data_IF_727780731441
#
_entry.id   IF_727780731441
#
_cell.length_a   1.000
_cell.length_b   1.000
_cell.length_c   1.000
_cell.angle_alpha   90.00
_cell.angle_beta   90.00
_cell.angle_gamma   90.00
#
_symmetry.space_group_name_H-M   'P 1'
#
loop_
_entity.id
_entity.type
_entity.pdbx_description
1 polymer ?
#
# COMPACT_ATOMS: atom_id res chain seq x y z
N UNK A 1 5.98 13.41 -2.29
CA UNK A 1 5.70 12.53 -2.10
C UNK A 1 6.08 11.95 -3.82
N UNK A 2 6.02 10.36 -4.32
CA UNK A 2 6.88 10.01 -5.09
C UNK A 2 5.72 8.90 -5.84
N UNK A 3 5.74 9.07 -6.82
CA UNK A 3 4.74 7.96 -7.95
C UNK A 3 5.61 6.73 -7.67
N UNK A 4 5.25 5.92 -7.51
CA UNK A 4 5.81 4.20 -7.56
C UNK A 4 5.39 3.29 -7.95
N UNK A 5 3.90 3.91 -8.67
CA UNK A 5 3.19 3.16 -9.61
C UNK A 5 3.23 1.50 -10.22
N UNK A 6 4.60 2.07 -11.21
CA UNK A 6 5.14 0.52 -11.49
C UNK A 6 6.13 -0.19 -11.01
N UNK A 7 6.82 -0.37 -9.59
CA UNK A 7 7.20 -1.05 -8.97
C UNK A 7 6.11 -1.70 -8.31
N UNK A 8 5.18 -1.17 -7.73
CA UNK A 8 3.86 -1.74 -7.22
C UNK A 8 3.09 -2.11 -7.88
N UNK A 9 2.54 -2.11 -8.87
CA UNK A 9 1.74 -2.95 -9.46
C UNK A 9 2.86 -4.00 -10.29
N UNK A 10 3.82 -3.93 -10.76
CA UNK A 10 5.12 -5.04 -11.04
C UNK A 10 5.15 -6.31 -9.83
N UNK A 11 4.88 -5.54 -8.81
CA UNK A 11 5.28 -6.20 -7.21
C UNK A 11 4.10 -7.43 -7.23
N UNK A 12 2.63 -6.85 -7.23
CA UNK A 12 1.32 -6.80 -6.76
C UNK A 12 1.50 -8.62 -8.60
N UNK A 13 1.74 -7.89 -9.33
CA UNK A 13 1.41 -9.27 -10.32
C UNK A 13 2.31 -10.50 -10.15
N UNK A 14 3.64 -9.89 -9.95
CA UNK A 14 4.68 -11.19 -9.52
C UNK A 14 3.61 -12.03 -8.36
N UNK A 15 3.38 -11.17 -7.48
CA UNK A 15 2.79 -12.06 -6.11
C UNK A 15 1.67 -12.92 -6.62
N UNK A 16 0.75 -12.67 -7.47
CA UNK A 16 -0.29 -13.26 -8.13
C UNK A 16 0.53 -13.98 -9.41
N UNK A 17 1.18 -14.21 -9.53
CA UNK A 17 1.60 -15.16 -10.89
C UNK A 17 0.80 -15.00 -11.83
N UNK A 18 0.58 -13.38 -12.47
CA UNK A 18 -0.13 -12.70 -13.25
C UNK A 18 0.80 -11.95 -14.41
N UNK A 19 0.35 -12.26 -15.37
CA UNK A 19 0.53 -10.95 -16.97
C UNK A 19 -0.17 -9.96 -16.91
N UNK A 20 0.51 -8.94 -17.81
CA UNK A 20 -0.53 -7.62 -17.33
C UNK A 20 -1.50 -8.42 -18.65
N UNK A 21 -1.95 -8.49 -19.62
CA UNK A 21 -2.73 -9.32 -20.24
C UNK A 21 -3.73 -10.27 -19.94
N UNK A 22 -3.37 -10.69 -18.74
CA UNK A 22 -4.34 -11.33 -17.32
C UNK A 22 -5.51 -10.61 -16.76
N UNK A 23 -4.42 -9.18 -16.24
CA UNK A 23 -4.65 -8.36 -15.67
C UNK A 23 -5.84 -7.57 -16.12
N UNK A 24 -5.56 -7.29 -17.58
CA UNK A 24 -6.06 -6.46 -18.18
C UNK A 24 -7.54 -7.13 -18.49
N UNK A 25 -7.78 -8.52 -18.83
CA UNK A 25 -8.71 -9.27 -18.94
C UNK A 25 -9.78 -9.15 -17.55
N UNK A 26 -9.18 -9.06 -16.74
CA UNK A 26 -10.24 -9.30 -15.33
C UNK A 26 -10.60 -7.75 -14.87
N UNK A 27 -9.60 -6.58 -15.37
CA UNK A 27 -10.59 -5.13 -14.97
C UNK A 27 -10.75 -4.43 -15.91
N UNK A 28 -10.77 -5.21 -16.89
CA UNK A 28 -11.30 -4.14 -18.77
C UNK A 28 -10.97 -3.05 -18.13
N UNK A 29 -9.25 -2.95 -18.14
CA UNK A 29 -8.15 -1.90 -18.20
C UNK A 29 -7.81 -2.47 -19.51
N UNK A 30 -7.44 -1.55 -20.87
CA UNK A 30 -6.43 -1.74 -22.05
C UNK A 30 -5.15 -2.14 -21.44
N UNK A 31 -5.20 -2.89 -21.95
CA UNK A 31 -4.02 -3.72 -21.90
C UNK A 31 -2.20 -2.83 -22.05
N UNK A 32 -2.67 -2.07 -23.19
CA UNK A 32 -1.67 -1.00 -23.53
C UNK A 32 -1.94 0.51 -22.14
N UNK A 33 -2.52 0.43 -21.77
CA UNK A 33 -2.27 1.32 -19.91
C UNK A 33 -2.25 0.97 -18.94
N UNK A 34 -1.81 -0.58 -18.89
CA UNK A 34 -1.07 -1.53 -17.71
C UNK A 34 0.07 -1.41 -18.25
N UNK A 35 0.53 -2.11 -19.44
CA UNK A 35 2.17 -1.39 -20.32
C UNK A 35 2.46 -0.46 -19.73
N UNK A 36 1.90 0.97 -20.38
CA UNK A 36 2.39 1.75 -19.69
C UNK A 36 2.88 2.10 -18.53
N UNK A 37 1.62 1.75 -17.53
CA UNK A 37 2.17 1.96 -15.96
C UNK A 37 3.17 1.26 -15.60
N UNK A 38 3.07 -0.16 -16.05
CA UNK A 38 4.41 -0.57 -15.95
C UNK A 38 5.50 -0.39 -16.41
N UNK A 39 6.15 0.15 -17.79
CA UNK A 39 6.99 1.52 -17.77
C UNK A 39 7.28 2.43 -17.21
N UNK A 40 6.64 3.26 -16.44
CA UNK A 40 6.61 4.30 -15.52
C UNK A 40 5.82 5.34 -15.68
N UNK A 41 4.77 5.37 -17.24
CA UNK A 41 4.29 6.38 -17.43
C UNK A 41 3.45 6.58 -16.46
N UNK A 42 2.87 7.91 -16.18
CA UNK A 42 1.82 8.38 -15.51
C UNK A 42 0.63 8.09 -16.17
N UNK A 43 -0.31 7.25 -14.81
CA UNK A 43 -1.67 7.05 -14.65
C UNK A 43 -2.47 8.55 -14.95
N UNK A 44 -3.13 8.73 -16.44
CA UNK A 44 -4.13 9.93 -16.45
C UNK A 44 -5.52 9.24 -16.22
N UNK A 45 -6.02 8.36 -15.70
CA UNK A 45 -7.52 8.03 -15.75
C UNK A 45 -8.00 7.40 -14.29
N UNK A 46 -8.05 7.91 -13.27
CA UNK A 46 -8.44 7.76 -12.15
C UNK A 46 -9.67 6.49 -12.09
N UNK A 47 -10.60 6.31 -12.86
CA UNK A 47 -11.37 5.37 -12.74
C UNK A 47 -10.65 3.91 -13.22
N UNK A 48 -9.67 3.99 -14.14
CA UNK A 48 -9.09 2.55 -14.35
C UNK A 48 -8.28 2.40 -13.35
N UNK A 49 -7.47 3.35 -12.95
CA UNK A 49 -6.66 2.86 -11.69
C UNK A 49 -7.45 2.39 -10.29
N UNK A 50 -8.66 2.94 -10.12
CA UNK A 50 -9.73 2.18 -8.78
C UNK A 50 -9.70 1.10 -9.49
N UNK A 51 -10.19 0.50 -10.45
CA UNK A 51 -10.59 -0.90 -11.50
C UNK A 51 -9.66 -1.66 -10.63
N UNK A 52 -8.67 -1.09 -10.69
CA UNK A 52 -7.31 -1.93 -10.59
C UNK A 52 -6.62 -2.43 -8.99
N UNK A 53 -6.66 -0.90 -8.59
CA UNK A 53 -7.07 -1.26 -6.98
C UNK A 53 -7.61 -2.33 -6.65
N UNK A 54 -9.13 -2.04 -7.20
CA UNK A 54 -10.14 -3.30 -6.19
C UNK A 54 -9.90 -4.41 -6.59
N UNK A 55 -9.26 -4.70 -7.70
CA UNK A 55 -8.81 -6.11 -8.56
C UNK A 55 -7.77 -7.06 -7.53
N UNK A 56 -6.87 -6.19 -6.68
CA UNK A 56 -6.22 -6.35 -6.31
C UNK A 56 -5.86 -6.25 -4.87
N UNK A 57 -7.41 -5.64 -3.94
CA UNK A 57 -7.92 -5.68 -2.82
C UNK A 57 -7.06 -4.28 -2.23
N UNK A 58 -6.60 -3.38 -2.78
CA UNK A 58 -5.49 -2.24 -2.45
C UNK A 58 -6.21 -1.19 -2.34
N UNK A 59 -6.00 -0.44 -1.64
CA UNK A 59 -6.36 1.39 -1.92
C UNK A 59 -5.38 1.75 -2.98
N UNK A 60 -5.81 2.92 -3.79
CA UNK A 60 -4.87 3.90 -5.10
C UNK A 60 -3.76 4.27 -4.34
N UNK A 61 -3.99 4.78 -2.81
CA UNK A 61 -2.79 5.57 -2.34
C UNK A 61 -1.39 4.65 -2.16
N UNK A 62 -1.60 3.25 -2.31
CA UNK A 62 -1.11 1.87 -1.88
C UNK A 62 -0.52 1.94 -2.89
N UNK A 63 -1.70 1.50 -4.29
CA UNK A 63 -0.67 0.92 -5.22
C UNK A 63 -0.31 2.47 -5.91
N UNK A 64 -0.56 3.72 -5.71
CA UNK A 64 0.43 4.66 -5.96
C UNK A 64 1.82 4.64 -5.71
N UNK A 65 1.77 4.83 -4.52
CA UNK A 65 2.81 5.30 -3.35
C UNK A 65 3.37 4.35 -2.63
N UNK A 66 2.83 3.43 -2.27
CA UNK A 66 3.29 2.24 -1.62
C UNK A 66 2.69 2.56 -0.15
N UNK A 67 3.03 1.49 0.94
CA UNK A 67 3.24 1.77 2.12
C UNK A 67 4.37 2.66 3.03
N UNK A 68 4.74 3.49 2.13
CA UNK A 68 5.26 4.79 3.48
C UNK A 68 5.05 5.36 4.66
N UNK A 69 3.74 5.32 4.61
CA UNK A 69 2.86 5.80 6.19
C UNK A 69 3.22 4.63 6.86
N UNK A 70 3.59 3.62 7.16
CA UNK A 70 3.76 2.17 7.89
C UNK A 70 5.41 2.48 9.16
N UNK A 71 6.61 3.12 7.74
CA UNK A 71 7.78 3.44 8.53
C UNK A 71 7.78 5.10 9.55
N UNK A 72 6.95 5.76 9.40
CA UNK A 72 6.82 6.99 10.29
C UNK A 72 5.73 7.45 10.88
N UNK A 73 4.33 6.03 11.21
CA UNK A 73 3.63 5.80 12.07
C UNK A 73 3.93 4.97 13.28
N UNK A 74 5.03 3.83 12.73
CA UNK A 74 5.46 3.11 14.08
C UNK A 74 6.50 3.90 14.69
N UNK A 75 6.91 4.85 14.64
CA UNK A 75 7.46 5.27 15.93
C UNK A 75 6.85 6.24 16.53
N UNK A 76 5.92 6.05 17.31
CA UNK A 76 5.27 5.96 18.27
C UNK A 76 6.55 5.58 19.89
N UNK A 77 6.61 6.59 20.65
CA UNK A 77 7.24 6.22 21.98
C UNK A 77 6.95 4.69 22.23
N UNK A 78 5.90 4.28 22.22
CA UNK A 78 5.39 2.87 22.88
C UNK A 78 6.15 1.63 21.86
N UNK A 79 6.59 1.99 20.63
CA UNK A 79 6.69 0.69 19.68
C UNK A 79 8.18 0.54 20.31
N UNK A 80 9.33 1.62 20.32
CA UNK A 80 10.46 1.64 20.40
C UNK A 80 11.33 1.02 22.32
N UNK A 81 10.16 0.96 22.82
CA UNK A 81 9.70 0.21 24.43
C UNK A 81 8.93 -1.17 24.15
N UNK A 82 8.57 -1.40 23.45
CA UNK A 82 7.68 -2.84 23.05
C UNK A 82 8.26 -4.00 23.98
N UNK A 83 9.72 -4.06 23.59
CA UNK A 83 10.03 -4.95 24.19
C UNK A 83 10.20 -5.18 25.98
N UNK A 84 10.27 -3.73 26.62
CA UNK A 84 10.46 -3.21 27.64
C UNK A 84 8.77 -3.61 28.45
N UNK A 85 7.61 -2.87 27.33
CA UNK A 85 6.52 -2.85 28.15
C UNK A 85 5.71 -4.54 28.34
N UNK A 86 6.72 -5.45 27.54
CA UNK A 86 5.67 -6.30 27.18
C UNK A 86 6.70 -7.64 27.62
N UNK A 87 7.65 -7.10 28.48
CA UNK A 87 8.58 -7.77 29.62
C UNK A 87 7.59 -8.49 31.08
N UNK A 88 6.51 -8.50 30.97
CA UNK A 88 5.89 -8.89 32.19
C UNK A 88 4.66 -8.14 32.73
N UNK A 89 4.26 -9.04 33.43
CA UNK A 89 2.23 -8.87 34.13
C UNK A 89 2.49 -7.47 34.39
N UNK A 90 1.60 -6.17 34.03
CA UNK A 90 2.09 -4.80 34.96
C UNK A 90 -0.07 -4.84 35.04
N UNK A 91 0.08 -4.02 36.12
CA UNK A 91 -1.11 -3.94 36.42
C UNK A 91 -1.06 -2.01 36.27
N UNK A 92 -1.45 -1.21 35.22
CA UNK A 92 -1.50 0.46 34.93
C UNK A 92 -3.34 0.83 35.16
N UNK A 93 -2.38 1.30 36.25
CA UNK A 93 -4.09 2.76 36.10
C UNK A 93 -4.18 4.02 35.63
N UNK A 94 -3.90 4.15 34.39
CA UNK A 94 -3.32 5.89 33.57
C UNK A 94 -4.87 6.71 34.12
N UNK A 95 -4.18 7.69 34.84
CA UNK A 95 -5.57 8.97 35.16
C UNK A 95 -5.05 9.73 33.91
N UNK A 96 -6.39 11.09 33.92
CA UNK A 96 -6.37 11.88 32.98
C UNK A 96 -5.66 13.17 34.05
N UNK A 97 -4.46 13.69 33.11
CA UNK A 97 -3.66 14.99 33.66
C UNK A 97 -5.09 16.16 33.62
N UNK A 98 -5.68 16.68 34.62
CA UNK A 98 -5.99 18.00 34.01
C UNK A 98 -4.86 19.26 33.46
N UNK A 99 -5.00 19.28 32.12
CA UNK A 99 -3.82 20.61 31.80
C UNK A 99 -4.72 21.89 32.00
#
# INVERSE_FOLDING_TARGET
>A
MKLELHKNLKNLLEKRGMTASQLSRATKVPNSTIQNWLTGLEPRNLLQLKKVADYFDVTVDLLLYGNKKDKERDRSAISEYADEINAGTFEVVLRRVKR
#
